data_IF_682809877495
#
_entry.id   IF_682809877495
#
_cell.length_a   1.000
_cell.length_b   1.000
_cell.length_c   1.000
_cell.angle_alpha   90.00
_cell.angle_beta   90.00
_cell.angle_gamma   90.00
#
_symmetry.space_group_name_H-M   'P 1'
#
loop_
_entity.id
_entity.type
_entity.pdbx_description
1 polymer ?
#
# COMPACT_ATOMS: atom_id res chain seq x y z
N UNK A 1 0.25 8.05 17.00
CA UNK A 1 -0.39 7.86 16.12
C UNK A 1 -1.49 6.34 15.58
N UNK A 2 -2.81 7.00 15.36
CA UNK A 2 -3.69 6.15 15.01
C UNK A 2 -3.52 5.03 14.05
N UNK A 3 -3.10 3.74 13.83
CA UNK A 3 -3.10 2.66 13.17
C UNK A 3 -4.48 2.49 12.27
N UNK A 4 -5.03 3.51 10.99
CA UNK A 4 -6.15 2.97 10.62
C UNK A 4 -5.98 2.55 8.89
N UNK A 5 -5.14 2.18 8.57
CA UNK A 5 -4.64 1.42 7.54
C UNK A 5 -4.33 -0.04 7.39
N UNK A 6 -5.46 -0.94 7.51
CA UNK A 6 -5.25 -2.35 7.90
C UNK A 6 -4.65 -2.76 5.78
N UNK A 7 -4.00 -3.92 6.63
CA UNK A 7 -3.54 -4.99 5.03
C UNK A 7 -4.50 -5.41 4.44
N UNK A 8 -4.74 -5.37 3.33
CA UNK A 8 -5.89 -5.25 2.12
C UNK A 8 -6.78 -4.15 2.22
N UNK A 9 -7.03 -3.07 2.70
CA UNK A 9 -7.33 -1.67 2.19
C UNK A 9 -6.98 -1.05 0.46
N UNK A 10 -8.28 -0.57 0.20
CA UNK A 10 -8.25 0.13 -0.79
C UNK A 10 -7.62 1.53 -0.40
N UNK A 11 -6.71 2.42 -1.27
CA UNK A 11 -6.23 3.36 -1.18
C UNK A 11 -6.37 4.28 -2.07
N UNK A 12 -6.49 5.60 -2.18
CA UNK A 12 -6.44 6.61 -3.10
C UNK A 12 -4.49 6.95 -3.35
N UNK A 13 -3.93 6.87 -5.00
CA UNK A 13 -3.37 7.10 -4.39
C UNK A 13 -2.81 8.71 -4.73
N UNK A 14 -1.91 9.04 -4.16
CA UNK A 14 -1.91 10.80 -4.58
C UNK A 14 -0.61 11.06 -5.00
N UNK A 15 -0.37 10.23 -6.46
CA UNK A 15 1.18 10.49 -7.17
C UNK A 15 0.31 10.41 -8.73
N UNK A 16 1.49 11.29 -9.53
CA UNK A 16 1.66 11.45 -10.77
C UNK A 16 1.72 10.57 -12.13
N UNK A 17 2.16 9.22 -11.37
CA UNK A 17 2.29 7.93 -12.00
C UNK A 17 1.49 7.00 -12.69
N UNK A 18 0.08 7.56 -12.34
CA UNK A 18 -0.96 7.14 -13.15
C UNK A 18 -1.62 5.35 -12.41
N UNK A 19 -1.50 5.53 -11.37
CA UNK A 19 -2.23 5.14 -10.38
C UNK A 19 -3.32 5.39 -10.05
N UNK A 20 -4.58 5.26 -10.03
CA UNK A 20 -5.41 5.63 -8.85
C UNK A 20 -6.04 5.06 -8.04
N UNK A 21 -5.87 3.75 -7.58
CA UNK A 21 -6.01 3.03 -6.34
C UNK A 21 -5.15 2.04 -6.01
N UNK A 22 -4.65 2.02 -4.97
CA UNK A 22 -3.70 1.46 -4.47
C UNK A 22 -4.07 -0.59 -3.41
N UNK A 23 -3.97 -0.93 -3.83
CA UNK A 23 -4.12 -2.40 -2.22
C UNK A 23 -2.92 -2.84 -1.43
N UNK A 24 -3.46 -2.29 -0.33
CA UNK A 24 -2.15 -2.60 0.83
C UNK A 24 -1.89 -4.31 0.63
N UNK A 25 -0.73 -4.65 0.85
CA UNK A 25 -0.28 -5.99 0.85
C UNK A 25 0.35 -6.34 2.13
N UNK A 26 1.35 -5.23 2.90
CA UNK A 26 2.07 -5.57 3.61
C UNK A 26 2.72 -4.33 4.05
N UNK A 27 2.91 -3.89 5.54
CA UNK A 27 4.25 -2.53 6.06
C UNK A 27 5.08 -3.53 6.28
N UNK A 28 5.98 -2.42 6.03
CA UNK A 28 7.43 -2.83 6.26
C UNK A 28 7.80 -2.40 7.93
N UNK A 29 8.59 -3.43 8.13
CA UNK A 29 8.92 -2.86 9.65
C UNK A 29 8.32 -3.11 11.19
N UNK A 30 7.03 -4.42 11.00
CA UNK A 30 5.76 -4.93 11.55
C UNK A 30 6.24 -5.73 11.81
N UNK A 31 5.80 -6.14 13.22
CA UNK A 31 6.02 -7.59 13.47
C UNK A 31 4.51 -8.30 13.67
N UNK A 32 4.15 -9.25 12.89
CA UNK A 32 2.82 -9.88 12.91
C UNK A 32 2.39 -10.23 14.31
N UNK A 33 1.19 -10.77 14.80
CA UNK A 33 1.04 -11.34 15.61
C UNK A 33 -0.06 -12.53 15.32
N UNK A 34 -0.45 -13.78 15.72
CA UNK A 34 -1.51 -14.72 15.20
C UNK A 34 -2.89 -13.89 15.44
N UNK A 35 -3.36 -14.06 14.23
CA UNK A 35 -4.71 -13.78 13.81
C UNK A 35 -5.15 -11.84 13.81
N UNK A 36 -3.60 -10.89 13.92
CA UNK A 36 -4.07 -9.63 13.82
C UNK A 36 -3.03 -9.51 12.17
N UNK A 37 -4.36 -8.43 11.74
CA UNK A 37 -4.02 -8.15 10.18
C UNK A 37 -2.83 -6.97 10.79
N UNK A 38 -1.43 -6.45 9.88
CA UNK A 38 -0.91 -5.58 9.86
C UNK A 38 -1.57 -4.55 10.04
N UNK A 39 -1.41 -3.69 10.52
CA UNK A 39 -1.84 -1.79 9.91
C UNK A 39 -0.65 -1.26 9.84
N UNK A 40 -1.25 -0.16 9.09
CA UNK A 40 -0.06 1.19 8.74
C UNK A 40 -0.81 2.78 9.09
N UNK A 41 0.39 3.39 9.70
CA UNK A 41 -0.02 4.85 9.84
C UNK A 41 0.25 5.50 9.13
N UNK A 42 0.51 6.92 8.55
CA UNK A 42 0.65 7.96 7.86
C UNK A 42 2.26 8.03 8.02
N UNK A 43 3.02 7.90 7.14
CA UNK A 43 4.77 7.81 7.13
C UNK A 43 5.21 6.73 6.89
N UNK A 44 4.53 5.24 6.94
CA UNK A 44 4.89 3.85 7.34
C UNK A 44 4.88 3.40 5.58
N UNK A 45 5.94 2.68 5.55
CA UNK A 45 6.25 2.42 4.08
C UNK A 45 5.70 1.14 3.79
N UNK A 46 4.75 0.58 2.85
CA UNK A 46 3.70 -0.40 2.50
C UNK A 46 4.16 -1.31 1.30
N UNK A 47 4.06 -2.10 1.07
CA UNK A 47 4.10 -2.94 -0.14
C UNK A 47 2.62 -3.06 -1.01
N UNK A 48 2.13 -2.28 -1.54
CA UNK A 48 0.69 -1.94 -2.61
C UNK A 48 0.91 -2.76 -4.25
N UNK A 49 -0.26 -2.96 -4.30
CA UNK A 49 -0.49 -3.06 -5.87
C UNK A 49 -1.55 -2.39 -6.50
N UNK A 50 -1.36 -1.89 -7.55
CA UNK A 50 -2.27 -0.94 -8.53
C UNK A 50 -3.56 -1.51 -8.92
N UNK A 51 -4.69 -1.36 -8.05
CA UNK A 51 -5.72 -2.07 -8.32
C UNK A 51 -7.19 -1.34 -9.60
N UNK A 52 -6.68 0.32 -9.58
CA UNK A 52 -6.93 0.83 -10.89
C UNK A 52 -5.60 1.35 -11.15
N UNK A 53 -5.41 1.90 -12.54
CA UNK A 53 -4.54 2.99 -12.88
C UNK A 53 -4.19 2.84 -14.50
N UNK A 54 -2.98 2.60 -14.86
CA UNK A 54 -2.05 2.58 -15.93
C UNK A 54 -1.94 0.54 -16.14
N UNK A 55 -2.67 -0.13 -17.45
CA UNK A 55 -2.53 -1.57 -17.35
C UNK A 55 -1.02 -2.05 -16.69
N UNK A 56 0.11 -1.38 -17.33
CA UNK A 56 1.71 -1.88 -16.97
C UNK A 56 1.76 -1.99 -15.95
N UNK A 57 1.01 -1.29 -14.56
CA UNK A 57 1.37 -0.98 -13.44
C UNK A 57 0.52 -1.70 -12.40
N UNK A 58 -0.77 -2.53 -12.57
CA UNK A 58 -1.76 -3.44 -12.39
C UNK A 58 -1.58 -4.90 -11.94
N UNK A 59 -0.06 -5.06 -12.15
CA UNK A 59 0.18 -6.82 -11.99
C UNK A 59 1.57 -6.64 -11.00
N UNK A 60 2.29 -5.33 -10.93
CA UNK A 60 3.47 -4.70 -10.50
C UNK A 60 3.17 -4.82 -8.64
N UNK A 61 3.81 -5.21 -7.67
CA UNK A 61 3.91 -4.70 -6.42
C UNK A 61 5.09 -3.50 -6.23
N UNK A 62 4.36 -2.91 -5.86
CA UNK A 62 5.61 -1.55 -5.46
C UNK A 62 5.46 -1.08 -4.10
N UNK A 63 6.82 -0.50 -3.56
CA UNK A 63 6.21 -0.29 -2.81
C UNK A 63 6.38 1.79 -2.71
N UNK A 64 5.64 1.48 -1.52
CA UNK A 64 5.04 2.93 -0.97
C UNK A 64 5.31 3.88 0.10
N UNK A 65 6.40 4.81 0.28
CA UNK A 65 5.50 5.82 -0.22
C UNK A 65 6.00 7.12 -1.04
N UNK A 66 7.24 6.37 -1.81
CA UNK A 66 7.95 6.88 -3.26
C UNK A 66 7.65 5.79 -3.90
N UNK A 67 6.30 5.90 -5.14
CA UNK A 67 6.72 5.22 -6.00
C UNK A 67 8.03 5.37 -6.83
N UNK A 68 8.92 4.63 -6.78
CA UNK A 68 10.30 4.33 -7.71
C UNK A 68 9.72 3.29 -8.67
N UNK A 69 8.96 3.70 -10.00
CA UNK A 69 9.42 3.25 -10.77
C UNK A 69 9.33 4.49 -11.99
#
# INVERSE_FOLDING_TARGET
MSLSLSVAATVNCADNTGAKNLYIISVKGIKGRLNRLLSACVGDMVMAKVKKGKPDLRKKVCTAPGFDL
#
